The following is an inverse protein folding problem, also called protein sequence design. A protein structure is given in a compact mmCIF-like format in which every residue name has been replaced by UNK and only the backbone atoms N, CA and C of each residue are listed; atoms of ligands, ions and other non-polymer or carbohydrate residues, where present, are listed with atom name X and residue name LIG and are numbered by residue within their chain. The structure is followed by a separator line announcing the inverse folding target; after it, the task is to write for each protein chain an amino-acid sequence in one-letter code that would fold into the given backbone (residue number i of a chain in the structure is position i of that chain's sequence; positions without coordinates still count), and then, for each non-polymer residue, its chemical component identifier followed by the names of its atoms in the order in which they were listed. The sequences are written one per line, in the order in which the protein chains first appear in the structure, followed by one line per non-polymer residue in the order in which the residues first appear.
data_IF_250312632155
#
_entry.id   IF_250312632155
#
_cell.length_a   1.000
_cell.length_b   1.000
_cell.length_c   1.000
_cell.angle_alpha   90.00
_cell.angle_beta   90.00
_cell.angle_gamma   90.00
#
_symmetry.space_group_name_H-M   'P 1'
#
loop_
_entity.id
_entity.type
_entity.pdbx_description
1 polymer ?
#
# COMPACT_ATOMS: atom_id res chain seq x y z
N UNK A 1 -19.95 13.73 -11.00
CA UNK A 1 -18.85 12.26 -10.47
C UNK A 1 -19.06 11.98 -9.09
N UNK A 2 -19.30 10.84 -8.99
CA UNK A 2 -19.65 9.77 -7.88
C UNK A 2 -18.61 9.51 -7.18
N UNK A 3 -18.44 10.51 -5.71
CA UNK A 3 -17.61 10.40 -4.92
C UNK A 3 -17.21 8.55 -4.07
N UNK A 4 -17.17 7.87 -5.22
CA UNK A 4 -16.97 6.81 -4.69
C UNK A 4 -15.85 6.32 -2.90
N UNK A 5 -15.82 7.01 -1.68
CA UNK A 5 -15.32 6.75 -0.76
C UNK A 5 -14.97 5.66 -0.57
N UNK A 6 -13.24 5.68 -0.75
CA UNK A 6 -12.28 4.70 -0.69
C UNK A 6 -11.96 4.60 0.66
N UNK A 7 -11.39 3.10 1.08
CA UNK A 7 -10.96 2.73 2.21
C UNK A 7 -12.34 3.14 3.38
N UNK A 8 -13.35 2.89 3.45
CA UNK A 8 -14.20 2.94 4.13
C UNK A 8 -14.46 1.40 4.36
N UNK A 9 -15.33 1.31 5.62
CA UNK A 9 -15.78 0.23 6.26
C UNK A 9 -17.33 -0.12 5.89
N UNK A 10 -17.54 -1.32 4.80
CA UNK A 10 -19.36 -1.40 4.57
C UNK A 10 -20.01 -1.77 5.05
N UNK A 11 -19.85 -2.06 6.65
CA UNK A 11 -20.28 -2.65 7.89
C UNK A 11 -20.66 -1.28 8.75
N UNK A 12 -19.93 -0.17 8.44
CA UNK A 12 -20.23 0.83 9.57
C UNK A 12 -19.80 2.32 9.01
N UNK A 13 -19.52 2.42 7.59
CA UNK A 13 -19.23 2.75 6.47
C UNK A 13 -18.35 4.51 7.30
N UNK A 14 -17.28 4.20 8.60
CA UNK A 14 -16.51 4.85 9.00
C UNK A 14 -14.72 4.34 7.96
N UNK A 15 -14.80 5.20 8.11
CA UNK A 15 -12.94 5.39 7.46
C UNK A 15 -11.97 4.41 8.49
N UNK A 16 -11.41 3.59 7.36
CA UNK A 16 -10.57 2.71 8.35
C UNK A 16 -8.96 3.44 8.59
N UNK A 17 -8.35 3.46 9.63
CA UNK A 17 -6.62 3.60 9.39
C UNK A 17 -6.36 3.63 8.63
N UNK A 18 -4.74 4.20 8.50
CA UNK A 18 -3.94 4.18 7.12
C UNK A 18 -2.98 2.63 7.55
N UNK A 19 -2.94 2.76 8.95
CA UNK A 19 -1.94 1.62 9.41
C UNK A 19 -2.70 0.08 9.13
N UNK A 20 -4.05 -0.14 8.43
CA UNK A 20 -5.14 -1.59 8.27
C UNK A 20 -4.28 -1.54 6.67
N UNK A 21 -4.15 -0.65 5.56
CA UNK A 21 -3.17 -1.15 4.60
C UNK A 21 -1.89 -2.17 4.84
N UNK A 22 -1.25 -2.72 5.86
CA UNK A 22 -0.27 -3.49 6.55
C UNK A 22 -0.59 -4.79 6.48
N UNK A 23 -2.20 -4.91 6.79
CA UNK A 23 -2.95 -5.93 7.34
C UNK A 23 -3.98 -5.98 5.55
N UNK A 24 -3.85 -5.54 4.92
CA UNK A 24 -4.74 -5.75 3.50
C UNK A 24 -3.74 -7.09 2.93
N UNK A 25 -3.93 -8.22 3.10
CA UNK A 25 -3.59 -9.41 1.96
C UNK A 25 -4.94 -9.63 1.22
N UNK A 26 -4.20 -9.99 -0.14
CA UNK A 26 -5.48 -9.95 -0.88
C UNK A 26 -6.10 -11.46 -0.42
N UNK A 27 -7.67 -11.56 -0.33
CA UNK A 27 -8.29 -12.49 -0.02
C UNK A 27 -8.52 -12.73 1.24
N UNK A 28 -8.01 -12.56 2.43
CA UNK A 28 -8.09 -12.41 3.78
C UNK A 28 -9.00 -11.22 4.15
N UNK A 29 -9.79 -12.33 5.44
CA UNK A 29 -11.05 -11.50 6.15
C UNK A 29 -9.98 -10.81 6.68
N UNK A 30 -10.42 -9.79 7.57
CA UNK A 30 -9.89 -8.86 8.60
C UNK A 30 -11.16 -8.23 9.62
N UNK A 31 -10.94 -8.00 10.61
CA UNK A 31 -11.82 -7.76 11.70
C UNK A 31 -11.94 -6.21 11.42
N UNK A 32 -12.99 -5.41 11.02
CA UNK A 32 -13.08 -3.75 11.02
C UNK A 32 -12.79 -3.34 12.86
N UNK A 33 -11.43 -2.24 13.06
CA UNK A 33 -11.33 -2.30 14.69
C UNK A 33 -12.46 -1.53 14.70
N UNK A 34 -13.06 -1.01 14.08
CA UNK A 34 -14.37 0.33 15.06
C UNK A 34 -15.73 -1.14 15.48
N UNK A 35 -16.00 -1.25 14.30
CA UNK A 35 -17.17 -2.07 14.43
C UNK A 35 -17.01 -3.82 14.50
N UNK A 36 -15.86 -3.97 14.44
CA UNK A 36 -15.64 -5.13 14.46
C UNK A 36 -16.25 -6.87 13.11
N UNK A 37 -16.75 -6.25 12.53
CA UNK A 37 -17.41 -6.67 11.34
C UNK A 37 -16.16 -7.14 10.12
N UNK A 38 -16.59 -8.52 10.11
CA UNK A 38 -15.30 -8.75 9.39
C UNK A 38 -15.50 -8.37 7.80
N UNK A 39 -14.45 -7.58 7.31
CA UNK A 39 -14.33 -7.43 5.89
C UNK A 39 -13.32 -7.79 4.98
N UNK A 40 -13.62 -7.95 3.64
CA UNK A 40 -12.29 -8.52 2.74
C UNK A 40 -12.16 -7.40 1.07
N UNK A 41 -10.79 -7.28 0.98
CA UNK A 41 -10.72 -6.32 0.04
C UNK A 41 -11.07 -6.88 -1.14
N UNK A 42 -12.15 -6.11 -1.97
CA UNK A 42 -12.54 -6.74 -3.64
C UNK A 42 -11.27 -6.96 -4.96
N UNK A 43 -10.46 -5.72 -4.33
CA UNK A 43 -9.64 -5.53 -5.71
C UNK A 43 -8.26 -4.09 -5.08
N UNK A 44 -7.73 -5.70 -4.35
CA UNK A 44 -6.06 -4.90 -3.88
C UNK A 44 -4.96 -5.50 -5.40
N UNK A 45 -4.40 -4.46 -6.23
CA UNK A 45 -3.59 -4.57 -6.90
C UNK A 45 -2.53 -5.22 -6.08
N UNK A 46 -1.86 -6.11 -6.22
CA UNK A 46 -0.96 -6.89 -4.89
C UNK A 46 0.07 -6.10 -4.88
N UNK A 47 0.19 -6.20 -3.47
CA UNK A 47 1.68 -5.13 -2.62
C UNK A 47 3.13 -5.52 -3.54
N UNK A 48 2.94 -6.42 -3.76
CA UNK A 48 4.53 -7.58 -4.76
C UNK A 48 4.56 -6.74 -6.10
N UNK A 49 3.67 -5.34 -6.44
CA UNK A 49 4.22 -4.79 -7.96
C UNK A 49 4.48 -3.69 -7.11
N UNK A 50 4.13 -3.16 -5.85
CA UNK A 50 5.20 -2.24 -4.87
C UNK A 50 6.35 -2.49 -4.54
N UNK A 51 7.05 -3.92 -4.08
CA UNK A 51 8.85 -4.41 -3.70
C UNK A 51 8.97 -3.41 -4.71
N UNK A 52 8.56 -4.17 -6.17
CA UNK A 52 9.70 -3.80 -7.67
C UNK A 52 9.82 -2.23 -7.92
N UNK A 53 8.68 -1.81 -7.93
CA UNK A 53 8.60 -0.45 -7.73
C UNK A 53 9.51 0.70 -6.89
N UNK A 54 9.70 -0.01 -5.80
CA UNK A 54 10.56 0.16 -4.32
C UNK A 54 12.24 -0.45 -4.40
N UNK A 55 12.76 -1.19 -5.31
CA UNK A 55 13.92 -1.74 -5.58
C UNK A 55 14.16 -0.92 -6.83
N UNK A 56 13.33 -0.61 -8.03
CA UNK A 56 14.08 0.29 -9.23
C UNK A 56 14.29 1.41 -8.46
N UNK A 57 13.07 1.85 -8.10
CA UNK A 57 13.68 3.13 -7.16
C UNK A 57 14.65 3.67 -5.96
N UNK A 58 15.31 2.63 -5.74
CA UNK A 58 16.33 2.80 -5.35
C UNK A 58 17.97 2.62 -5.97
N UNK A 59 17.53 1.35 -6.72
CA UNK A 59 18.90 0.66 -7.58
C UNK A 59 19.33 2.13 -8.83
N UNK A 60 18.32 2.40 -9.22
CA UNK A 60 18.36 3.64 -10.50
C UNK A 60 19.07 4.52 -10.30
N UNK A 61 18.50 5.62 -8.85
CA UNK A 61 19.57 6.69 -8.66
C UNK A 61 20.68 6.53 -8.07
N UNK A 62 20.86 5.29 -7.06
CA UNK A 62 21.99 5.19 -6.51
C UNK A 62 22.85 4.88 -7.16
N UNK A 63 22.86 4.07 -8.39
CA UNK A 63 23.78 3.63 -9.71
C UNK A 63 24.11 4.78 -10.44
N UNK A 64 22.93 5.92 -10.80
CA UNK A 64 23.53 7.23 -11.53
C UNK A 64 24.60 7.85 -10.16
N UNK A 65 24.05 8.28 -9.45
CA UNK A 65 25.09 8.85 -8.15
C UNK A 65 26.48 8.39 -8.21
N UNK A 66 26.59 7.03 -7.88
CA UNK A 66 27.33 6.44 -7.64
C UNK A 66 28.42 6.37 -9.07
N UNK A 67 27.92 6.57 -10.60
CA UNK A 67 28.94 6.64 -11.53
C UNK A 67 29.15 8.18 -11.99
N UNK A 68 28.92 9.01 -10.87
CA UNK A 68 29.03 10.63 -11.42
C UNK A 68 29.53 11.37 -10.50
N UNK A 69 29.61 10.76 -9.35
CA UNK A 69 30.70 11.32 -7.61
C UNK A 69 31.39 10.38 -7.41
N UNK A 70 31.24 9.08 -7.64
CA UNK A 70 32.13 7.79 -6.91
C UNK A 70 32.01 8.05 -5.53
N UNK A 71 31.17 8.54 -5.30
CA UNK A 71 30.44 8.22 -3.64
C UNK A 71 29.46 7.02 -3.53
N UNK A 72 29.89 6.41 -2.80
CA UNK A 72 29.18 5.64 -2.07
C UNK A 72 28.37 6.03 -0.76
N UNK A 73 28.53 6.91 -0.23
CA UNK A 73 27.97 7.25 1.04
C UNK A 73 27.01 7.83 0.26
N UNK A 74 27.27 9.25 -0.56
CA UNK A 74 25.72 9.71 -0.83
C UNK A 74 24.97 8.99 -1.86
N UNK A 75 25.43 7.84 -2.64
CA UNK A 75 25.01 7.50 -3.39
C UNK A 75 23.56 6.39 -2.69
N UNK A 76 24.13 5.93 -1.74
CA UNK A 76 23.19 5.29 -0.92
C UNK A 76 22.12 6.20 -0.12
N UNK A 77 22.21 7.37 -0.03
CA UNK A 77 21.66 8.04 1.09
C UNK A 77 20.62 8.23 -0.22
N UNK A 78 20.96 9.34 -1.24
CA UNK A 78 19.89 8.87 -2.51
C UNK A 78 19.46 7.86 -2.55
N UNK A 79 19.63 7.08 -2.72
CA UNK A 79 18.80 5.67 -3.63
C UNK A 79 17.94 5.58 -2.31
N UNK A 80 17.93 5.42 -0.80
CA UNK A 80 17.34 5.38 0.45
C UNK A 80 16.06 6.31 0.01
N UNK A 81 16.54 7.51 0.14
CA UNK A 81 15.12 8.62 0.15
C UNK A 81 14.64 8.05 -1.25
N UNK A 82 14.61 7.51 -1.96
CA UNK A 82 14.00 7.57 -3.27
C UNK A 82 12.84 6.22 -2.73
N UNK A 83 13.80 5.19 -2.81
CA UNK A 83 12.91 4.23 -1.95
C UNK A 83 11.82 4.20 -0.92
N UNK A 84 12.47 5.01 -0.28
CA UNK A 84 10.91 5.69 0.70
C UNK A 84 9.69 6.46 0.37
N UNK A 85 10.22 7.38 -0.48
CA UNK A 85 9.08 7.86 -1.27
C UNK A 85 8.75 7.46 -1.82
N UNK A 86 8.82 6.03 -2.75
CA UNK A 86 8.42 5.80 -3.50
C UNK A 86 7.06 4.69 -2.89
N UNK A 87 7.87 4.50 -1.70
CA UNK A 87 6.95 3.62 -0.84
C UNK A 87 5.97 4.35 -0.06
N UNK A 88 5.84 5.48 0.13
CA UNK A 88 4.97 6.23 0.66
C UNK A 88 3.79 6.38 -0.42
N UNK A 89 4.30 6.56 -1.54
CA UNK A 89 3.13 7.35 -2.85
C UNK A 89 3.08 5.82 -3.55
N UNK A 90 2.84 4.59 -3.13
CA UNK A 90 2.36 2.95 -3.17
C UNK A 90 1.70 2.93 -2.17
N UNK A 91 2.01 3.28 -1.12
CA UNK A 91 0.97 2.92 0.08
C UNK A 91 -0.29 3.91 0.36
N UNK A 92 0.12 5.16 -0.85
CA UNK A 92 -0.61 6.41 -0.27
C UNK A 92 -1.92 5.46 -1.82
N UNK A 93 -1.42 5.41 -3.07
CA UNK A 93 -1.96 4.92 -3.65
C UNK A 93 -3.05 3.85 -3.32
N UNK A 94 -2.29 3.02 -2.65
CA UNK A 94 -3.65 1.44 -2.11
C UNK A 94 -4.14 1.97 -1.27
N UNK A 95 -4.09 3.16 -0.13
CA UNK A 95 -5.20 3.90 0.64
C UNK A 95 -6.45 4.16 -0.69
N UNK A 96 -6.13 4.88 -1.43
CA UNK A 96 -6.93 5.81 -1.93
C UNK A 96 -8.17 4.47 -3.28
N UNK A 97 -7.32 3.73 -3.65
CA UNK A 97 -7.98 2.84 -4.67
C UNK A 97 -7.59 1.79 -4.05
N UNK A 98 -8.22 1.22 -2.93
CA UNK A 98 -8.52 -0.29 -2.09
C UNK A 98 -10.12 -0.12 -1.97
N UNK A 99 -10.69 -1.12 -2.16
CA UNK A 99 -12.34 -1.07 -1.78
C UNK A 99 -12.36 -2.44 -0.94
N UNK A 100 -13.18 -1.84 -0.43
CA UNK A 100 -13.78 -3.57 1.02
C UNK A 100 -15.17 -4.00 0.50
N UNK A 101 -15.55 -5.38 0.85
CA UNK A 101 -16.77 -5.47 0.67
C UNK A 101 -17.11 -6.54 1.93
N UNK A 102 -18.54 -6.38 2.38
CA UNK A 102 -18.57 -7.67 3.34
C UNK A 102 -18.26 -8.81 3.52
N UNK A 103 -17.25 -9.87 3.91
CA UNK A 103 -16.97 -11.20 4.19
C UNK A 103 -18.33 -12.05 3.97
N UNK A 104 -18.55 -12.48 2.88
CA UNK A 104 -19.83 -13.73 2.89
C UNK A 104 -18.88 -14.96 3.85
N UNK A 105 -19.49 -15.09 4.82
CA UNK A 105 -19.68 -16.52 4.96
C UNK A 105 -20.41 -17.40 4.61
N UNK A 106 -19.27 -17.99 3.42
CA UNK A 106 -19.64 -19.40 3.05
C UNK A 106 -19.89 -20.31 4.47
N UNK A 107 -20.80 -20.04 5.02
CA UNK A 107 -21.18 -21.39 5.73
C UNK A 107 -21.77 -22.61 4.88
N UNK A 108 -21.40 -23.26 4.06
CA UNK A 108 -22.21 -24.36 3.71
C UNK A 108 -21.30 -25.60 3.85
#
# INVERSE_FOLDING_TARGET
MEKKESFTCPHCDKKLPFRVILKVKNDHAFACPRCGGAVVPQKTKSFTWGYVIGFLSFVVPEQIVFYLHEDIVMAFLIGFVHALTAFGLVSLYLYFNTRFSKAISFFI
#
